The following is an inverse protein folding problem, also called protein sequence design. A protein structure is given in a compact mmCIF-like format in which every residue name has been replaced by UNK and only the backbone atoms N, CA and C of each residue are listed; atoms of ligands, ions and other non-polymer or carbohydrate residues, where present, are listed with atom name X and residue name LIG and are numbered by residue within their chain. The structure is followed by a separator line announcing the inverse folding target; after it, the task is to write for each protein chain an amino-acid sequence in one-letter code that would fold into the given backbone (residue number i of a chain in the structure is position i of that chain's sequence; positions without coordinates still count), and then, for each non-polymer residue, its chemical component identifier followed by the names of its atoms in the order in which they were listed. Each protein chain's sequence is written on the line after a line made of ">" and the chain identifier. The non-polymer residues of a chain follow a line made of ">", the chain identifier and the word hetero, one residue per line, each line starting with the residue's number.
data_IF_374331014622
#
_entry.id   IF_374331014622
#
_cell.length_a   1.000
_cell.length_b   1.000
_cell.length_c   1.000
_cell.angle_alpha   90.00
_cell.angle_beta   90.00
_cell.angle_gamma   90.00
#
_symmetry.space_group_name_H-M   'P 1'
#
loop_
_entity.id
_entity.type
_entity.pdbx_description
1 polymer ?
#
# COMPACT_ATOMS: atom_id res chain seq x y z
N UNK A 1 9.34 7.91 22.79
CA UNK A 1 8.11 7.21 22.76
C UNK A 1 7.80 6.55 21.55
N UNK A 2 6.70 5.47 21.82
CA UNK A 2 6.73 4.42 20.49
C UNK A 2 6.40 5.06 19.14
N UNK A 3 7.08 5.09 18.01
CA UNK A 3 6.72 5.48 16.75
C UNK A 3 5.18 4.13 16.29
N UNK A 4 4.05 4.66 16.10
CA UNK A 4 2.90 3.53 15.61
C UNK A 4 3.08 3.69 14.26
N UNK A 5 3.63 2.82 14.08
CA UNK A 5 3.61 1.82 12.33
C UNK A 5 2.21 1.25 11.44
N UNK A 6 1.46 2.28 10.74
CA UNK A 6 0.59 1.59 10.35
C UNK A 6 1.16 0.90 8.40
N UNK A 7 0.35 -0.28 8.63
CA UNK A 7 0.82 -0.76 6.87
C UNK A 7 -1.50 -0.22 6.29
N UNK A 8 -1.68 0.65 5.28
CA UNK A 8 -2.76 0.51 4.99
C UNK A 8 -2.01 -0.13 3.09
N UNK A 9 -2.72 -1.35 2.64
CA UNK A 9 -2.91 -1.88 1.59
C UNK A 9 -4.18 -1.85 0.62
N UNK A 10 -3.69 -1.30 -0.41
CA UNK A 10 -4.64 -1.06 -1.45
C UNK A 10 -5.11 -3.07 -2.33
N UNK A 11 -6.05 -3.19 -2.07
CA UNK A 11 -6.33 -4.93 -3.29
C UNK A 11 -6.36 -4.04 -4.57
N UNK A 12 -5.81 -4.94 -5.54
CA UNK A 12 -6.26 -4.20 -6.87
C UNK A 12 -5.58 -5.33 -7.98
N UNK A 13 -5.84 -4.74 -9.33
CA UNK A 13 -4.66 -5.93 -10.07
C UNK A 13 -3.85 -4.96 -11.04
N UNK A 14 -2.87 -4.82 -11.61
CA UNK A 14 -2.07 -3.76 -11.92
C UNK A 14 -2.33 -4.12 -14.30
N UNK A 15 -2.24 -2.86 -14.73
CA UNK A 15 -2.14 -2.64 -15.63
C UNK A 15 -3.98 -2.03 -16.19
N UNK A 16 -3.59 -1.16 -17.37
CA UNK A 16 -4.69 -0.37 -17.85
C UNK A 16 -5.74 -0.87 -18.39
N UNK A 17 -6.16 -2.17 -18.68
CA UNK A 17 -7.30 -3.16 -18.33
C UNK A 17 -8.27 -3.24 -16.96
N UNK A 18 -8.05 -2.66 -15.50
CA UNK A 18 -8.22 -3.09 -14.70
C UNK A 18 -8.53 -1.50 -13.83
N UNK A 19 -7.93 -0.51 -14.61
CA UNK A 19 -8.07 1.05 -14.07
C UNK A 19 -9.81 1.18 -13.79
N UNK A 20 -10.47 0.99 -14.18
CA UNK A 20 -12.09 1.20 -14.12
C UNK A 20 -12.74 -0.08 -13.42
N UNK A 21 -12.22 -0.97 -13.33
CA UNK A 21 -12.37 -1.84 -12.20
C UNK A 21 -12.77 -1.76 -10.78
N UNK A 22 -13.98 -1.32 -10.12
CA UNK A 22 -14.23 -1.47 -8.79
C UNK A 22 -13.54 -2.75 -7.84
N UNK A 23 -12.56 -3.20 -8.12
CA UNK A 23 -11.91 -4.57 -7.51
C UNK A 23 -10.58 -3.39 -7.83
N UNK A 24 -10.36 -2.21 -8.40
CA UNK A 24 -8.76 -1.65 -8.03
C UNK A 24 -9.08 -0.14 -7.60
N UNK A 25 -10.30 -0.40 -6.77
CA UNK A 25 -10.90 1.02 -5.18
C UNK A 25 -9.69 1.32 -4.59
N UNK A 26 -9.09 0.33 -3.93
CA UNK A 26 -8.09 -0.07 -3.36
C UNK A 26 -6.81 1.08 -3.59
N UNK A 27 -6.40 0.49 -5.36
CA UNK A 27 -5.21 1.55 -5.67
C UNK A 27 -5.50 3.40 -5.59
N UNK A 28 -7.08 2.94 -6.00
CA UNK A 28 -7.42 5.01 -6.08
C UNK A 28 -7.75 5.32 -4.89
N UNK A 29 -7.90 4.88 -3.80
CA UNK A 29 -7.82 5.41 -2.39
C UNK A 29 -6.39 5.86 -2.16
N UNK A 30 -5.39 4.61 -1.98
CA UNK A 30 -3.91 4.88 -1.82
C UNK A 30 -3.61 6.32 -2.96
N UNK A 31 -3.35 6.29 -4.24
CA UNK A 31 -3.19 7.14 -4.51
C UNK A 31 -3.93 8.79 -4.55
N UNK A 32 -5.36 8.62 -3.94
CA UNK A 32 -5.90 10.18 -3.49
C UNK A 32 -5.08 10.20 -2.07
N UNK A 33 -4.95 9.37 -1.15
CA UNK A 33 -4.59 9.77 -0.19
C UNK A 33 -3.19 10.79 0.00
N UNK A 34 -1.98 10.42 -1.11
CA UNK A 34 -0.68 10.62 -1.41
C UNK A 34 -0.64 12.08 -2.32
N UNK A 35 -2.05 12.13 -2.96
CA UNK A 35 -2.07 13.52 -4.03
C UNK A 35 -1.50 14.57 -3.59
N UNK A 36 -2.07 14.74 -2.31
CA UNK A 36 -0.91 16.14 -1.46
C UNK A 36 0.17 16.28 -1.02
N UNK A 37 0.43 14.84 -0.88
CA UNK A 37 1.77 14.24 -0.66
C UNK A 37 2.82 14.34 -1.52
N UNK A 38 4.35 15.25 -1.01
CA UNK A 38 5.54 14.91 -2.21
C UNK A 38 6.12 13.59 -2.60
N UNK A 39 5.41 12.45 -1.84
CA UNK A 39 5.88 11.37 -1.65
C UNK A 39 5.02 10.46 -3.19
N UNK A 40 6.44 9.78 -3.13
CA UNK A 40 5.96 8.71 -4.47
C UNK A 40 6.31 7.68 -4.38
N UNK A 41 5.46 6.85 -4.77
CA UNK A 41 5.77 5.19 -4.73
C UNK A 41 7.42 4.65 -5.67
N UNK A 42 7.75 3.64 -4.53
CA UNK A 42 9.16 2.83 -4.82
C UNK A 42 8.52 1.63 -5.81
N UNK A 43 8.90 0.83 -6.66
CA UNK A 43 8.05 0.59 -7.93
C UNK A 43 9.18 -0.84 -8.39
N UNK A 44 8.46 -1.93 -7.64
CA UNK A 44 9.17 -3.35 -8.14
C UNK A 44 8.56 -4.47 -9.19
N UNK A 45 9.03 -5.32 -9.05
CA UNK A 45 7.93 -6.20 -9.92
C UNK A 45 6.74 -7.09 -9.28
N UNK A 46 6.68 -6.87 -7.80
CA UNK A 46 6.11 -7.31 -6.73
C UNK A 46 4.99 -5.87 -6.42
N UNK A 47 5.59 -5.14 -5.90
CA UNK A 47 4.80 -4.49 -5.53
C UNK A 47 5.16 -2.26 -5.48
N UNK A 48 4.41 -1.86 -4.94
CA UNK A 48 4.70 -0.32 -5.39
C UNK A 48 4.43 0.23 -3.61
N UNK A 49 5.51 0.55 -3.45
CA UNK A 49 5.48 1.16 -1.83
C UNK A 49 5.55 2.44 -1.41
N UNK A 50 5.02 2.88 -0.60
CA UNK A 50 5.05 4.92 -0.46
C UNK A 50 5.54 4.44 1.22
N UNK A 51 5.77 5.90 1.67
CA UNK A 51 5.96 5.64 3.03
C UNK A 51 5.85 7.79 3.70
N UNK A 52 4.72 7.90 4.74
CA UNK A 52 4.89 8.79 5.09
C UNK A 52 5.33 9.08 6.49
N UNK A 53 5.76 9.99 7.20
CA UNK A 53 5.38 9.73 8.80
C UNK A 53 4.69 11.34 9.29
N UNK A 54 4.25 11.19 10.13
CA UNK A 54 2.73 12.27 9.95
C UNK A 54 2.66 12.39 11.57
N UNK A 55 2.71 13.23 12.45
CA UNK A 55 1.97 13.72 13.86
C UNK A 55 3.01 12.03 14.94
N UNK A 56 4.00 11.58 14.85
CA UNK A 56 4.24 10.51 15.44
C UNK A 56 4.05 8.76 14.77
N UNK A 57 3.35 9.16 13.52
CA UNK A 57 3.06 7.89 12.80
C UNK A 57 3.67 7.74 11.76
N UNK A 58 4.46 6.53 11.65
CA UNK A 58 4.61 6.12 10.39
C UNK A 58 3.63 5.19 9.31
N UNK A 59 3.19 5.59 8.51
CA UNK A 59 2.52 4.89 7.36
C UNK A 59 2.69 4.64 6.22
N UNK A 60 2.87 3.30 5.63
CA UNK A 60 3.32 2.57 4.76
C UNK A 60 2.38 2.03 4.18
N UNK A 61 2.11 2.91 2.66
CA UNK A 61 1.28 2.55 1.43
C UNK A 61 1.73 1.25 0.34
N UNK A 62 1.20 0.18 0.54
CA UNK A 62 0.92 -1.00 -0.18
C UNK A 62 0.10 -1.52 -1.33
N UNK A 63 0.26 -0.50 -2.49
CA UNK A 63 -0.41 -2.10 -3.45
C UNK A 63 0.59 -2.71 -4.10
N UNK A 64 -0.13 -4.14 -3.79
CA UNK A 64 0.47 -5.27 -4.60
C UNK A 64 0.49 -5.50 -6.14
N UNK A 65 1.74 -5.60 -6.92
CA UNK A 65 1.46 -5.37 -8.11
C UNK A 65 1.66 -7.16 -8.67
N UNK A 66 1.11 -8.34 -7.91
CA UNK A 66 0.68 -9.09 -8.36
C UNK A 66 -0.68 -9.22 -8.69
N UNK A 67 -1.14 -10.43 -9.71
CA UNK A 67 -2.63 -10.71 -9.26
C UNK A 67 -3.40 -11.06 -7.95
N UNK A 68 -4.73 -10.36 -7.49
CA UNK A 68 -5.20 -10.10 -6.51
C UNK A 68 -5.41 -11.16 -5.66
N UNK A 69 -5.05 -12.67 -6.31
CA UNK A 69 -5.31 -14.04 -5.73
C UNK A 69 -3.96 -14.20 -5.07
N UNK A 70 -2.99 -13.72 -5.67
CA UNK A 70 -1.12 -13.84 -4.89
C UNK A 70 -0.70 -12.40 -3.92
N UNK A 71 -1.09 -11.48 -4.08
CA UNK A 71 -1.77 -10.42 -2.92
C UNK A 71 -1.19 -11.02 -1.16
N UNK A 72 -0.99 -11.41 -1.05
CA UNK A 72 -0.79 -11.77 0.29
C UNK A 72 0.34 -12.45 0.64
N UNK A 73 1.17 -12.69 -0.63
CA UNK A 73 2.71 -12.72 -0.60
C UNK A 73 3.41 -11.04 -0.20
N UNK A 74 3.27 -10.90 -1.18
CA UNK A 74 3.92 -8.78 -0.63
C UNK A 74 3.24 -8.53 0.52
N UNK A 75 2.01 -8.50 1.05
CA UNK A 75 1.76 -8.37 1.97
C UNK A 75 2.46 -8.86 3.23
N UNK A 76 2.33 -10.16 3.19
CA UNK A 76 3.16 -10.59 4.56
C UNK A 76 4.72 -10.22 4.32
N UNK A 77 5.20 -10.28 3.05
CA UNK A 77 6.96 -9.58 2.84
C UNK A 77 6.87 -8.29 3.67
N UNK A 78 6.12 -7.14 3.31
CA UNK A 78 6.50 -5.89 3.63
C UNK A 78 5.54 -6.16 5.53
N UNK A 79 4.82 -6.62 5.75
CA UNK A 79 4.45 -6.86 7.41
C UNK A 79 5.20 -7.20 8.09
N UNK A 80 6.77 -8.35 7.84
CA UNK A 80 7.66 -8.78 8.05
C UNK A 80 8.78 -7.42 8.26
N UNK A 81 9.00 -6.90 7.73
CA UNK A 81 10.08 -5.61 7.23
C UNK A 81 9.76 -4.34 7.68
N UNK A 82 8.55 -4.14 7.95
CA UNK A 82 8.10 -2.83 8.94
C UNK A 82 7.93 -3.06 10.53
N UNK A 83 7.87 -4.11 11.10
CA UNK A 83 7.24 -4.35 12.62
C UNK A 83 5.88 -3.34 12.87
N UNK A 84 4.64 -3.67 12.21
CA UNK A 84 3.35 -2.67 12.05
C UNK A 84 2.66 -3.46 12.49
N UNK A 85 1.86 -2.27 13.44
CA UNK A 85 0.11 -3.03 13.94
C UNK A 85 -0.76 -3.23 12.79
N UNK A 86 -1.22 -4.73 12.68
CA UNK A 86 -2.23 -5.31 11.73
C UNK A 86 -3.58 -4.82 11.61
N UNK A 87 -4.06 -3.54 10.98
CA UNK A 87 -5.53 -3.06 11.13
C UNK A 87 -5.78 -3.35 9.37
N UNK A 88 -7.01 -4.26 9.59
CA UNK A 88 -7.82 -4.55 8.17
C UNK A 88 -9.10 -3.74 8.47
N UNK A 89 -9.40 -3.43 7.19
CA UNK A 89 -10.78 -2.96 7.07
C UNK A 89 -11.43 -3.28 5.52
#
# INVERSE_FOLDING_TARGET
>A
MANLKLLLVGIGNPGQKYVHNRHNIGFVILDSLLDSSSVSYQTNSKYSLARTDEDGVTIFYLKPLEFMNLSGKSVAEIAKKTEFLLKTF
#
